data_IF_796174924475
#
_entry.id   IF_796174924475
#
_cell.length_a   1.000
_cell.length_b   1.000
_cell.length_c   1.000
_cell.angle_alpha   90.00
_cell.angle_beta   90.00
_cell.angle_gamma   90.00
#
_symmetry.space_group_name_H-M   'P 1'
#
loop_
_entity.id
_entity.type
_entity.pdbx_description
1 polymer ?
#
# COMPACT_ATOMS: atom_id res chain seq x y z
N UNK A 1 -13.31 9.04 3.50
CA UNK A 1 -13.49 9.70 2.00
C UNK A 1 -14.79 9.99 1.89
N UNK A 2 -15.63 10.30 2.57
CA UNK A 2 -17.38 10.36 1.81
C UNK A 2 -17.02 11.70 1.30
N UNK A 3 -16.73 11.05 0.39
CA UNK A 3 -17.20 12.08 -1.51
C UNK A 3 -18.87 11.44 -1.70
N UNK A 4 -19.70 12.55 -1.72
CA UNK A 4 -21.15 12.02 -2.05
C UNK A 4 -21.49 12.14 -3.36
N UNK A 5 -20.63 12.62 -4.27
CA UNK A 5 -20.90 12.56 -5.63
C UNK A 5 -19.68 12.34 -6.68
N UNK A 6 -19.73 12.39 -7.46
CA UNK A 6 -18.22 12.17 -8.46
C UNK A 6 -18.48 13.29 -9.28
N UNK A 7 -17.26 13.93 -8.80
CA UNK A 7 -17.15 15.11 -9.14
C UNK A 7 -16.44 15.54 -10.44
N UNK A 8 -15.72 14.26 -10.71
CA UNK A 8 -15.06 13.61 -12.03
C UNK A 8 -15.63 13.79 -13.25
N UNK A 9 -17.52 13.59 -13.01
CA UNK A 9 -18.34 13.20 -14.05
C UNK A 9 -19.42 14.67 -14.31
N UNK A 10 -19.75 15.19 -14.93
CA UNK A 10 -20.80 15.82 -15.43
C UNK A 10 -22.25 14.74 -16.15
N UNK A 11 -22.88 14.68 -15.33
CA UNK A 11 -24.10 13.52 -16.58
C UNK A 11 -24.82 14.57 -17.26
N UNK A 12 -24.36 15.50 -17.72
CA UNK A 12 -25.32 15.84 -18.43
C UNK A 12 -24.11 15.99 -19.97
N UNK A 13 -22.98 15.34 -19.71
CA UNK A 13 -22.10 15.54 -20.75
C UNK A 13 -21.63 14.29 -21.00
N UNK A 14 -22.36 12.96 -20.82
CA UNK A 14 -21.79 11.21 -20.97
C UNK A 14 -21.98 11.36 -22.33
N UNK A 15 -22.91 11.80 -22.95
CA UNK A 15 -22.62 11.45 -24.06
C UNK A 15 -21.37 12.31 -24.85
N UNK A 16 -20.82 12.88 -24.89
CA UNK A 16 -19.32 13.02 -25.05
C UNK A 16 -18.21 12.69 -24.32
N UNK A 17 -17.98 11.50 -23.91
CA UNK A 17 -16.76 11.02 -23.67
C UNK A 17 -15.92 10.28 -24.54
N UNK A 18 -15.07 9.87 -24.45
CA UNK A 18 -14.15 10.83 -23.23
C UNK A 18 -13.90 12.23 -23.19
N UNK A 19 -14.23 12.76 -21.64
CA UNK A 19 -13.95 13.94 -21.52
C UNK A 19 -12.70 14.52 -20.70
N UNK A 20 -12.60 15.17 -20.61
CA UNK A 20 -11.08 15.65 -20.04
C UNK A 20 -10.96 15.93 -18.09
N UNK A 21 -10.17 15.48 -17.68
CA UNK A 21 -10.09 15.89 -16.46
C UNK A 21 -10.54 17.61 -16.27
N UNK A 22 -11.36 18.42 -15.31
CA UNK A 22 -11.72 19.52 -15.14
C UNK A 22 -10.37 19.83 -14.61
N UNK A 23 -10.20 20.96 -14.97
CA UNK A 23 -9.27 21.90 -14.59
C UNK A 23 -8.76 21.76 -13.13
N UNK A 24 -10.21 22.70 -12.33
CA UNK A 24 -10.19 22.39 -10.95
C UNK A 24 -9.65 21.67 -9.92
N UNK A 25 -10.06 20.22 -10.58
CA UNK A 25 -10.15 18.64 -9.84
C UNK A 25 -8.32 18.32 -10.11
N UNK A 26 -8.35 18.60 -11.68
CA UNK A 26 -6.69 18.61 -12.06
C UNK A 26 -5.67 19.18 -10.91
N UNK A 27 -6.00 20.84 -10.76
CA UNK A 27 -5.34 21.86 -9.49
C UNK A 27 -4.83 20.94 -8.35
N UNK A 28 -6.37 20.36 -7.95
CA UNK A 28 -6.81 20.33 -6.41
C UNK A 28 -5.90 18.70 -6.25
N UNK A 29 -6.03 17.58 -7.79
CA UNK A 29 -4.91 16.56 -7.21
C UNK A 29 -3.53 16.87 -7.40
N UNK A 30 -3.11 17.47 -7.99
CA UNK A 30 -1.58 18.07 -8.32
C UNK A 30 -1.38 18.96 -6.95
N UNK A 31 -2.18 19.85 -6.29
CA UNK A 31 -1.91 19.84 -5.20
C UNK A 31 -1.44 18.82 -3.98
N UNK A 32 -2.48 17.98 -4.36
CA UNK A 32 -2.81 17.16 -2.96
C UNK A 32 -1.48 16.15 -3.09
N UNK A 33 -1.05 15.90 -4.11
CA UNK A 33 0.22 14.87 -4.50
C UNK A 33 1.27 15.51 -4.40
N UNK A 34 1.48 16.92 -4.27
CA UNK A 34 2.67 17.36 -3.81
C UNK A 34 2.91 18.35 -2.65
N UNK A 35 1.78 18.46 -2.21
CA UNK A 35 1.57 19.48 -0.54
C UNK A 35 0.95 18.47 0.43
N UNK A 36 -0.10 17.81 -0.06
CA UNK A 36 -0.28 17.07 1.02
C UNK A 36 -2.05 17.56 1.23
N UNK A 37 -2.40 18.73 0.35
CA UNK A 37 -3.64 19.56 0.58
C UNK A 37 -4.10 19.52 -0.63
N UNK A 38 -5.63 19.95 -0.69
CA UNK A 38 -6.43 20.21 -1.54
C UNK A 38 -6.46 21.81 -1.53
N UNK A 39 -6.83 22.85 -2.28
CA UNK A 39 -7.87 23.78 -2.61
C UNK A 39 -9.18 23.83 -1.69
N UNK A 40 -10.05 22.77 -2.65
CA UNK A 40 -11.29 22.57 -2.17
C UNK A 40 -11.83 22.90 -3.21
N UNK A 41 -11.54 23.07 -4.40
CA UNK A 41 -12.22 24.22 -5.27
C UNK A 41 -12.71 22.80 -6.70
N UNK A 42 -12.03 21.67 -7.09
CA UNK A 42 -12.22 20.68 -7.41
C UNK A 42 -12.78 19.27 -6.26
N UNK A 43 -12.13 19.30 -5.56
CA UNK A 43 -12.31 18.36 -4.37
C UNK A 43 -12.49 19.27 -2.79
N UNK A 44 -13.52 18.37 -2.38
CA UNK A 44 -13.74 19.34 -0.95
C UNK A 44 -12.95 18.75 0.03
N UNK A 45 -11.64 18.84 0.07
CA UNK A 45 -10.68 18.27 0.96
C UNK A 45 -9.86 19.28 1.48
N UNK A 46 -9.91 20.41 2.50
CA UNK A 46 -8.86 21.21 2.56
C UNK A 46 -7.76 20.84 3.73
N UNK A 47 -8.29 19.44 4.51
CA UNK A 47 -7.32 19.16 5.27
C UNK A 47 -6.18 18.93 5.08
N UNK A 48 -5.23 18.54 5.35
CA UNK A 48 -3.94 17.44 5.22
C UNK A 48 -3.95 16.26 5.40
N UNK A 49 -4.17 15.31 4.07
CA UNK A 49 -4.14 14.08 4.09
C UNK A 49 -3.06 13.13 3.47
N UNK A 50 -1.56 14.26 2.93
CA UNK A 50 -0.40 13.08 3.05
C UNK A 50 0.66 14.34 3.40
N UNK A 51 1.92 14.19 3.00
CA UNK A 51 3.27 14.92 3.51
C UNK A 51 3.14 15.71 2.22
N UNK A 52 4.35 16.79 2.30
CA UNK A 52 4.72 17.36 1.38
C UNK A 52 6.12 17.31 0.76
N UNK A 53 6.12 17.02 -0.71
CA UNK A 53 7.11 16.34 -1.31
C UNK A 53 7.57 17.40 -2.45
N UNK A 54 9.03 17.58 -3.00
CA UNK A 54 8.87 17.82 -4.30
C UNK A 54 8.73 17.37 -5.41
N UNK A 55 8.48 16.13 -5.45
CA UNK A 55 7.20 15.56 -6.61
C UNK A 55 6.00 15.31 -6.32
N UNK A 56 5.34 14.75 -7.30
CA UNK A 56 3.70 14.42 -6.83
C UNK A 56 4.45 12.80 -6.22
N UNK A 57 3.52 12.53 -5.16
CA UNK A 57 3.41 11.77 -4.71
C UNK A 57 2.02 11.19 -4.43
N UNK A 58 1.64 9.90 -5.10
CA UNK A 58 0.39 9.57 -5.29
C UNK A 58 0.02 8.11 -5.82
N UNK A 59 -1.03 7.73 -5.91
CA UNK A 59 -2.11 7.09 -6.93
C UNK A 59 -3.43 7.33 -7.04
N UNK A 60 -3.53 6.96 -8.33
CA UNK A 60 -5.05 6.88 -8.68
C UNK A 60 -5.51 5.44 -9.06
N UNK A 61 -6.50 5.16 -8.25
CA UNK A 61 -7.56 3.99 -9.24
C UNK A 61 -7.99 4.07 -10.30
N UNK A 62 -8.19 3.80 -11.27
CA UNK A 62 -9.28 3.93 -12.45
C UNK A 62 -9.79 2.52 -12.34
N UNK A 63 -11.80 3.20 -12.66
CA UNK A 63 -12.28 1.69 -12.59
C UNK A 63 -13.34 2.07 -13.78
N UNK A 64 -13.65 1.15 -14.67
CA UNK A 64 -14.66 1.25 -15.91
C UNK A 64 -15.66 0.95 -15.38
N UNK A 65 -16.77 2.07 -15.82
CA UNK A 65 -18.71 2.01 -15.63
C UNK A 65 -18.83 1.56 -16.72
N UNK A 66 -20.15 1.36 -16.30
CA UNK A 66 -20.90 0.24 -17.51
C UNK A 66 -22.06 1.91 -18.08
N UNK A 67 -22.12 2.26 -17.03
CA UNK A 67 -23.42 3.58 -17.34
C UNK A 67 -22.34 4.91 -16.09
N UNK A 68 -22.94 5.99 -16.85
CA UNK A 68 -22.41 7.32 -16.81
C UNK A 68 -23.46 7.75 -15.47
N UNK A 69 -22.28 7.82 -13.38
CA UNK A 69 -23.47 7.69 -12.71
C UNK A 69 -22.14 8.52 -11.81
N UNK A 70 -22.89 8.99 -10.63
CA UNK A 70 -22.05 9.45 -9.56
C UNK A 70 -21.42 8.54 -8.60
N UNK A 71 -22.48 7.40 -8.64
CA UNK A 71 -21.93 6.62 -7.34
C UNK A 71 -20.32 6.16 -6.96
N UNK A 72 -19.99 6.34 -6.12
CA UNK A 72 -18.54 6.03 -5.49
C UNK A 72 -18.61 4.67 -5.07
N UNK A 73 -17.03 4.33 -4.88
CA UNK A 73 -16.59 3.30 -3.62
C UNK A 73 -17.32 3.17 -2.33
N UNK A 74 -17.34 3.92 -1.94
CA UNK A 74 -17.78 4.06 -0.49
C UNK A 74 -19.84 3.59 -0.28
N UNK A 75 -20.44 3.39 -1.79
CA UNK A 75 -21.93 3.19 -1.95
C UNK A 75 -21.31 1.64 -2.52
N UNK A 76 -22.96 1.21 -2.12
CA UNK A 76 -23.15 -0.41 -2.61
C UNK A 76 -23.26 -0.91 -4.08
N UNK A 77 -24.39 0.69 -4.43
CA UNK A 77 -24.46 0.55 -5.57
C UNK A 77 -23.27 0.77 -6.96
N UNK A 78 -22.24 1.20 -6.47
CA UNK A 78 -21.08 1.03 -7.30
C UNK A 78 -20.60 -0.45 -7.88
N UNK A 79 -20.33 -1.35 -7.36
CA UNK A 79 -20.10 -2.28 -6.97
C UNK A 79 -20.99 -3.34 -7.85
N UNK A 80 -22.31 -2.70 -7.59
CA UNK A 80 -23.72 -4.22 -7.91
C UNK A 80 -23.93 -3.52 -9.19
N UNK A 81 -23.94 -2.46 -9.65
CA UNK A 81 -24.63 -1.72 -11.02
C UNK A 81 -23.53 -0.99 -11.62
N UNK A 82 -22.83 -0.59 -11.39
CA UNK A 82 -21.74 0.55 -12.22
C UNK A 82 -20.72 0.07 -12.27
N UNK A 83 -19.77 -0.13 -11.73
CA UNK A 83 -18.45 -0.79 -12.20
C UNK A 83 -18.09 -2.40 -13.03
N UNK A 84 -17.55 -2.02 -14.52
CA UNK A 84 -17.47 -2.87 -15.13
C UNK A 84 -15.74 -3.91 -14.47
N UNK A 85 -15.84 -4.70 -13.88
CA UNK A 85 -14.51 -5.69 -13.52
C UNK A 85 -13.44 -5.91 -14.49
N UNK A 86 -13.38 -4.89 -14.78
CA UNK A 86 -12.33 -4.93 -16.44
C UNK A 86 -11.15 -4.66 -16.05
N UNK A 87 -9.80 -5.31 -16.19
CA UNK A 87 -8.24 -4.82 -15.69
C UNK A 87 -8.11 -4.11 -16.30
N UNK A 88 -8.58 -2.12 -17.26
CA UNK A 88 -8.58 -1.50 -18.30
C UNK A 88 -6.63 -0.72 -18.07
N UNK A 89 -6.11 -1.38 -16.93
CA UNK A 89 -4.61 -0.20 -16.72
C UNK A 89 -3.75 -1.67 -16.42
N UNK A 90 -3.53 -2.81 -17.64
CA UNK A 90 -2.37 -3.26 -17.93
C UNK A 90 -1.41 -2.25 -18.23
N UNK A 91 -0.39 -1.42 -17.62
CA UNK A 91 0.54 -1.14 -18.44
C UNK A 91 1.56 -0.25 -17.40
N UNK A 92 2.63 0.22 -17.77
CA UNK A 92 3.43 0.95 -17.44
C UNK A 92 3.70 1.77 -16.85
N UNK A 93 4.18 3.11 -15.94
CA UNK A 93 4.09 4.29 -15.48
C UNK A 93 5.95 4.75 -15.99
N UNK A 94 5.96 5.70 -16.48
CA UNK A 94 7.55 6.51 -16.40
C UNK A 94 7.12 7.69 -15.61
N UNK A 95 8.08 8.14 -14.85
CA UNK A 95 8.79 9.21 -14.29
C UNK A 95 10.40 9.47 -14.40
N UNK A 96 9.91 10.72 -14.99
CA UNK A 96 10.79 11.78 -15.53
C UNK A 96 11.28 12.75 -14.41
N UNK A 97 12.05 12.92 -14.22
CA UNK A 97 13.00 14.11 -12.93
C UNK A 97 13.65 14.31 -13.99
N UNK A 98 13.43 15.91 -14.85
CA UNK A 98 14.39 16.38 -15.14
C UNK A 98 14.91 17.70 -14.90
N UNK A 99 15.60 17.14 -13.14
CA UNK A 99 16.12 18.26 -12.66
C UNK A 99 17.28 18.06 -12.13
N UNK A 100 18.25 18.40 -12.88
CA UNK A 100 19.98 18.19 -12.97
C UNK A 100 20.05 18.14 -11.28
N UNK A 101 19.63 18.95 -10.94
CA UNK A 101 20.44 19.17 -9.04
C UNK A 101 19.89 17.83 -8.40
N UNK A 102 18.43 17.44 -8.83
CA UNK A 102 17.54 15.94 -7.97
C UNK A 102 17.84 14.49 -8.82
N UNK A 103 18.81 14.98 -9.66
CA UNK A 103 19.10 13.99 -10.87
C UNK A 103 18.24 14.00 -11.92
N UNK A 104 18.65 14.20 -13.22
CA UNK A 104 18.21 13.77 -14.60
C UNK A 104 18.30 12.86 -15.46
N UNK A 105 17.11 12.18 -14.53
CA UNK A 105 17.08 10.67 -14.56
C UNK A 105 15.62 10.23 -15.27
N UNK A 106 15.37 8.97 -16.00
CA UNK A 106 13.77 8.52 -16.32
C UNK A 106 13.68 7.12 -15.33
N UNK A 107 12.84 7.01 -14.57
CA UNK A 107 12.45 5.75 -14.67
C UNK A 107 11.04 5.40 -14.74
N UNK A 108 11.14 4.03 -14.50
CA UNK A 108 9.13 3.19 -15.08
C UNK A 108 9.44 1.82 -14.23
N UNK A 109 8.31 1.60 -13.91
CA UNK A 109 7.17 0.02 -13.62
C UNK A 109 6.23 -0.14 -14.27
N UNK A 110 6.00 -1.08 -14.73
CA UNK A 110 3.99 -2.01 -14.36
C UNK A 110 3.64 -1.19 -13.44
N UNK A 111 2.26 -0.82 -13.95
CA UNK A 111 1.21 -0.43 -12.48
C UNK A 111 0.84 -1.30 -12.15
N UNK A 112 0.26 -1.20 -10.69
CA UNK A 112 -0.52 -2.18 -9.69
C UNK A 112 -1.41 -2.94 -10.52
N UNK A 113 -1.18 -3.96 -10.27
CA UNK A 113 -1.73 -5.17 -11.46
C UNK A 113 -3.18 -5.61 -10.24
N UNK A 114 -4.31 -5.37 -10.37
CA UNK A 114 -5.10 -5.73 -9.55
C UNK A 114 -5.73 -6.62 -10.75
N UNK A 115 -6.36 -7.79 -10.29
CA UNK A 115 -6.87 -8.54 -11.24
C UNK A 115 -8.69 -8.87 -10.31
N UNK A 116 -9.31 -8.64 -10.96
CA UNK A 116 -11.22 -8.47 -10.92
C UNK A 116 -11.35 -10.23 -11.54
N UNK A 117 -12.64 -10.75 -10.74
CA UNK A 117 -12.98 -12.22 -11.00
C UNK A 117 -14.30 -12.19 -10.87
N UNK A 118 -15.29 -12.50 -11.97
CA UNK A 118 -13.91 -12.58 -13.67
C UNK A 118 -13.93 -11.29 -14.30
N UNK A 119 -12.65 -11.22 -14.80
CA UNK A 119 -12.22 -10.46 -15.47
C UNK A 119 -13.69 -9.96 -16.89
N UNK A 120 -13.90 -8.88 -16.87
CA UNK A 120 -14.81 -8.64 -17.93
C UNK A 120 -15.92 -9.06 -17.57
N UNK A 121 -16.37 -9.08 -16.14
CA UNK A 121 -17.43 -9.29 -15.21
C UNK A 121 -18.78 -8.56 -15.55
N UNK A 122 -20.06 -8.74 -16.07
CA UNK A 122 -20.90 -7.66 -16.38
C UNK A 122 -21.26 -7.43 -14.90
N UNK A 123 -21.72 -5.88 -14.07
CA UNK A 123 -22.42 -5.65 -13.09
C UNK A 123 -23.30 -6.99 -12.08
N UNK A 124 -22.58 -7.46 -10.61
CA UNK A 124 -23.67 -8.16 -10.19
C UNK A 124 -23.53 -10.04 -11.02
N UNK A 125 -22.70 -9.94 -11.98
CA UNK A 125 -22.80 -11.02 -12.52
C UNK A 125 -21.74 -12.13 -11.44
N UNK A 126 -22.73 -13.12 -10.99
CA UNK A 126 -21.61 -13.99 -10.11
C UNK A 126 -21.27 -15.07 -11.08
N UNK A 127 -19.74 -15.42 -10.52
CA UNK A 127 -19.25 -16.17 -10.86
C UNK A 127 -18.23 -16.94 -9.97
N UNK A 128 -18.54 -18.05 -9.38
CA UNK A 128 -17.22 -18.77 -8.58
C UNK A 128 -16.03 -18.98 -9.19
N UNK A 129 -14.53 -18.93 -8.32
CA UNK A 129 -14.67 -19.22 -7.09
C UNK A 129 -14.45 -18.10 -6.00
N UNK A 130 -14.31 -18.27 -4.82
CA UNK A 130 -14.78 -17.38 -3.95
C UNK A 130 -13.47 -16.54 -3.67
N UNK A 131 -13.62 -14.95 -3.52
CA UNK A 131 -12.52 -14.17 -3.50
C UNK A 131 -12.57 -14.42 -1.54
N UNK A 132 -11.69 -14.14 -0.80
CA UNK A 132 -11.33 -14.69 0.23
C UNK A 132 -12.00 -13.87 1.31
N UNK A 133 -12.74 -12.43 1.24
CA UNK A 133 -13.19 -12.05 2.17
C UNK A 133 -14.35 -12.70 2.67
N UNK A 134 -14.71 -12.89 4.01
CA UNK A 134 -16.04 -13.32 4.71
C UNK A 134 -17.14 -12.14 5.29
N UNK A 135 -18.11 -12.69 4.61
CA UNK A 135 -20.37 -12.34 4.89
C UNK A 135 -20.09 -10.92 5.17
N UNK A 136 -20.72 -10.03 4.80
CA UNK A 136 -22.18 -11.05 4.18
C UNK A 136 -22.39 -9.74 2.87
N UNK A 137 -21.65 -9.06 2.54
CA UNK A 137 -21.79 -9.35 0.64
C UNK A 137 -20.09 -9.57 0.03
N UNK A 138 -20.07 -10.70 -0.25
CA UNK A 138 -18.67 -10.99 -0.39
C UNK A 138 -17.81 -10.57 -1.62
N UNK A 139 -19.18 -10.25 -2.29
CA UNK A 139 -19.10 -10.35 -4.01
C UNK A 139 -18.96 -9.23 -4.84
N UNK A 140 -19.14 -8.28 -3.77
CA UNK A 140 -19.28 -6.48 -4.35
C UNK A 140 -18.03 -6.29 -4.31
N UNK A 141 -16.80 -5.85 -3.83
CA UNK A 141 -15.62 -5.78 -4.36
C UNK A 141 -14.99 -7.13 -5.27
N UNK A 142 -14.79 -6.96 -6.00
CA UNK A 142 -14.49 -8.91 -6.90
C UNK A 142 -13.00 -8.98 -7.42
N UNK A 143 -12.13 -7.63 -6.58
CA UNK A 143 -10.63 -7.66 -6.84
C UNK A 143 -9.87 -7.93 -5.89
N UNK A 144 -8.89 -9.14 -6.51
CA UNK A 144 -7.88 -9.88 -5.41
C UNK A 144 -6.92 -8.83 -4.63
N UNK A 145 -7.18 -9.07 -3.44
CA UNK A 145 -6.55 -8.17 -1.92
C UNK A 145 -4.90 -8.28 -2.25
N UNK A 146 -4.43 -7.00 -1.82
CA UNK A 146 -2.92 -6.43 -2.26
C UNK A 146 -2.47 -7.27 -1.12
N UNK A 147 -1.18 -7.67 -1.00
CA UNK A 147 -0.81 -8.23 0.72
C UNK A 147 -0.02 -6.99 1.63
N UNK A 148 -0.13 -7.01 3.25
CA UNK A 148 0.26 -6.20 3.68
C UNK A 148 1.95 -6.19 3.90
N UNK A 149 2.66 -7.77 3.39
CA UNK A 149 4.13 -7.78 4.19
C UNK A 149 4.71 -7.98 2.84
N UNK A 150 6.10 -7.74 2.92
CA UNK A 150 6.76 -7.33 1.60
C UNK A 150 8.59 -7.56 2.27
N UNK A 151 9.62 -8.29 1.23
CA UNK A 151 10.64 -8.01 1.24
C UNK A 151 11.36 -7.14 0.18
N UNK A 152 12.19 -6.58 0.57
CA UNK A 152 12.57 -5.04 -0.28
C UNK A 152 14.14 -5.24 -0.74
N UNK A 153 14.81 -5.18 -1.41
CA UNK A 153 16.30 -4.92 -1.65
C UNK A 153 17.19 -3.68 -1.20
N UNK A 154 18.11 -3.55 -0.87
CA UNK A 154 18.19 -2.01 -0.89
C UNK A 154 19.85 -1.74 -1.37
N UNK A 155 20.15 -0.79 -1.43
CA UNK A 155 21.92 0.01 -1.38
C UNK A 155 21.90 1.31 -0.60
N UNK A 156 22.55 1.62 0.04
CA UNK A 156 22.73 3.07 0.60
C UNK A 156 24.24 3.03 0.05
N UNK A 157 24.76 3.12 -1.09
CA UNK A 157 26.30 3.23 -1.34
C UNK A 157 27.27 4.74 -1.05
N UNK A 158 26.02 5.59 -0.63
CA UNK A 158 25.83 6.94 -0.92
C UNK A 158 26.71 7.86 -2.48
N UNK A 159 27.23 8.50 -2.31
CA UNK A 159 27.31 9.54 -3.45
C UNK A 159 28.35 8.70 -4.43
N UNK A 160 28.07 9.05 -5.62
CA UNK A 160 28.65 7.98 -6.75
C UNK A 160 28.56 6.73 -6.67
N UNK A 161 27.15 5.96 -5.86
CA UNK A 161 26.92 4.36 -5.93
C UNK A 161 24.98 5.18 -5.99
N UNK A 162 24.98 3.87 -6.00
CA UNK A 162 23.36 3.73 -5.94
C UNK A 162 22.74 4.16 -4.49
N UNK A 163 21.89 4.22 -4.29
CA UNK A 163 20.93 4.77 -3.20
C UNK A 163 19.46 4.05 -3.51
N UNK A 164 18.79 3.93 -2.16
CA UNK A 164 17.26 3.40 -2.75
C UNK A 164 15.89 4.20 -1.99
N UNK A 165 15.15 4.07 -2.76
CA UNK A 165 14.22 4.93 -2.60
C UNK A 165 12.87 4.39 -2.26
N UNK A 166 11.98 4.21 -1.33
CA UNK A 166 11.19 3.03 -1.00
C UNK A 166 9.83 3.89 -1.81
N UNK A 167 9.24 3.65 -2.51
CA UNK A 167 7.88 4.24 -3.22
C UNK A 167 6.46 3.74 -2.37
N UNK A 168 6.11 3.96 -1.72
CA UNK A 168 5.19 3.25 -0.83
C UNK A 168 3.88 3.54 -0.56
N UNK A 169 2.37 2.68 -1.39
CA UNK A 169 1.88 3.13 -1.32
C UNK A 169 0.56 1.76 -0.19
N UNK A 170 -0.06 2.58 0.13
CA UNK A 170 -0.90 2.14 1.68
C UNK A 170 -2.48 2.12 1.66
N UNK A 171 -3.40 1.39 1.77
CA UNK A 171 -4.67 1.46 1.97
C UNK A 171 -5.06 2.12 3.65
N UNK A 172 -5.64 3.57 3.07
CA UNK A 172 -5.83 4.72 3.84
C UNK A 172 -7.35 4.04 4.97
N UNK A 173 -7.92 5.25 5.77
CA UNK A 173 -8.65 5.27 6.04
C UNK A 173 -10.12 5.66 5.53
N UNK A 174 -10.95 5.21 5.29
CA UNK A 174 -12.18 5.72 4.66
C UNK A 174 -12.99 6.01 5.22
N UNK A 175 -13.03 6.57 6.47
CA UNK A 175 -14.37 6.66 7.12
C UNK A 175 -14.30 8.15 7.19
N UNK A 176 -14.99 9.12 7.10
CA UNK A 176 -15.61 10.61 6.65
C UNK A 176 -15.23 11.11 6.21
N UNK A 177 -15.87 12.97 6.44
CA UNK A 177 -15.52 13.77 5.33
C UNK A 177 -14.26 14.82 5.99
N UNK A 178 -13.21 15.05 4.40
CA UNK A 178 -11.78 15.03 4.43
C UNK A 178 -11.94 16.68 5.17
N UNK A 179 -12.79 17.44 4.93
CA UNK A 179 -13.08 18.83 5.65
C UNK A 179 -13.74 19.21 7.03
N UNK A 180 -14.12 18.16 7.87
CA UNK A 180 -14.55 18.24 8.50
C UNK A 180 -13.89 18.04 10.16
N UNK A 181 -12.65 18.09 9.95
CA UNK A 181 -11.53 17.95 11.06
C UNK A 181 -11.60 16.71 12.25
N UNK A 182 -12.59 15.92 12.05
CA UNK A 182 -13.05 14.82 12.88
C UNK A 182 -13.02 13.31 12.20
N UNK A 183 -12.53 12.88 11.20
CA UNK A 183 -11.95 11.88 10.49
C UNK A 183 -11.11 11.27 9.33
N UNK A 184 -11.37 9.98 9.53
CA UNK A 184 -10.06 9.49 8.82
C UNK A 184 -9.15 9.66 7.97
N UNK A 185 -9.85 10.35 7.42
CA UNK A 185 -8.86 11.00 6.07
C UNK A 185 -7.45 11.81 6.81
N UNK A 186 -7.68 12.54 7.95
CA UNK A 186 -6.41 12.91 8.95
C UNK A 186 -5.29 11.98 9.12
N UNK A 187 -5.66 11.04 9.57
CA UNK A 187 -5.09 10.08 9.80
C UNK A 187 -4.57 9.35 9.05
N UNK A 188 -4.45 9.15 7.13
CA UNK A 188 -3.96 8.57 6.44
C UNK A 188 -2.35 10.03 6.17
N UNK A 189 -2.29 11.00 6.88
CA UNK A 189 -1.21 11.64 7.11
C UNK A 189 0.06 11.13 7.65
N UNK A 190 -0.19 9.99 8.81
CA UNK A 190 0.60 9.20 9.71
C UNK A 190 0.25 8.15 10.01
N UNK A 191 0.01 7.08 9.15
CA UNK A 191 -0.54 6.04 9.82
C UNK A 191 0.89 5.05 10.06
N UNK A 192 0.25 4.60 11.36
CA UNK A 192 1.11 3.50 12.50
C UNK A 192 1.80 2.24 11.29
N UNK A 193 3.09 1.86 11.10
CA UNK A 193 3.72 1.01 10.32
C UNK A 193 4.15 -0.44 11.54
N UNK A 194 3.56 -1.63 11.40
CA UNK A 194 3.57 -2.85 12.37
C UNK A 194 4.87 -2.89 12.74
N UNK A 195 5.79 -3.22 11.34
CA UNK A 195 7.36 -3.92 11.73
C UNK A 195 8.03 -3.14 10.37
N UNK A 196 9.17 -2.73 10.47
CA UNK A 196 10.58 -2.77 9.56
C UNK A 196 11.58 -3.35 9.89
N UNK A 197 12.10 -4.43 9.53
CA UNK A 197 13.42 -5.25 9.81
C UNK A 197 14.44 -4.51 8.87
N UNK A 198 15.49 -4.30 8.92
CA UNK A 198 16.43 -4.36 7.96
C UNK A 198 17.99 -5.02 8.22
N UNK A 199 18.02 -5.54 7.08
CA UNK A 199 18.93 -6.82 7.28
C UNK A 199 20.10 -6.21 6.33
N UNK A 200 21.62 -6.05 6.73
CA UNK A 200 22.30 -5.99 6.05
C UNK A 200 23.21 -7.04 4.99
N UNK A 201 24.26 -7.12 4.54
CA UNK A 201 24.59 -8.14 3.40
C UNK A 201 25.50 -9.54 3.76
N UNK A 202 25.75 -9.37 5.80
CA UNK A 202 25.80 -10.62 6.63
C UNK A 202 24.78 -10.40 7.72
N UNK A 203 23.22 -10.49 7.10
CA UNK A 203 21.63 -10.61 7.38
C UNK A 203 21.69 -10.10 9.36
N UNK A 204 22.40 -9.22 9.83
CA UNK A 204 22.82 -8.30 10.94
C UNK A 204 21.32 -7.75 10.65
N UNK A 205 20.50 -7.72 12.09
CA UNK A 205 19.43 -7.04 11.79
C UNK A 205 19.39 -5.84 12.62
N UNK A 206 18.64 -4.62 12.14
CA UNK A 206 18.19 -3.77 13.07
C UNK A 206 16.55 -3.53 12.58
N UNK A 207 15.73 -2.73 13.58
CA UNK A 207 14.32 -3.47 13.79
C UNK A 207 13.82 -1.17 14.45
N UNK A 208 12.72 -1.00 13.78
CA UNK A 208 11.93 -0.25 14.29
C UNK A 208 10.70 -1.17 14.57
N UNK A 209 10.20 -1.35 15.20
CA UNK A 209 8.77 -2.36 16.36
C UNK A 209 8.17 -0.77 16.78
N UNK A 210 7.00 -1.15 15.90
CA UNK A 210 6.02 -0.27 16.58
C UNK A 210 5.77 -0.66 18.08
N UNK A 211 5.81 0.75 18.71
CA UNK A 211 5.10 1.22 20.50
C UNK A 211 6.23 0.11 21.08
N UNK A 212 7.68 0.11 21.32
CA UNK A 212 8.07 -0.33 22.83
C UNK A 212 7.69 0.10 23.64
N UNK A 213 7.42 -0.78 24.82
CA UNK A 213 6.73 -0.24 26.38
C UNK A 213 7.97 0.63 27.23
N UNK A 214 7.69 1.82 26.30
CA UNK A 214 8.96 2.38 27.47
C UNK A 214 8.42 3.87 27.25
N UNK A 215 8.17 4.46 28.01
CA UNK A 215 7.04 5.79 28.60
C UNK A 215 8.55 7.29 28.49
N UNK A 216 8.16 7.83 27.54
CA UNK A 216 7.35 7.97 26.27
C UNK A 216 7.56 7.01 25.28
N UNK A 217 6.80 6.80 24.94
CA UNK A 217 6.93 5.89 23.67
C UNK A 217 8.01 6.63 22.75
N UNK A 218 8.61 6.44 21.91
CA UNK A 218 9.38 6.71 20.76
C UNK A 218 8.03 7.08 20.06
N UNK A 219 8.14 8.04 19.04
CA UNK A 219 7.11 8.68 18.53
C UNK A 219 7.47 7.85 17.02
N UNK A 220 6.16 7.33 17.34
CA UNK A 220 5.88 5.67 16.13
C UNK A 220 6.18 6.15 14.50
N UNK A 221 7.10 5.37 13.88
CA UNK A 221 7.19 4.69 12.57
C UNK A 221 5.92 5.73 11.71
N UNK A 222 5.72 6.48 11.42
CA UNK A 222 4.03 6.49 10.53
C UNK A 222 4.73 6.57 9.39
N UNK A 223 3.88 6.48 8.41
CA UNK A 223 3.81 6.47 7.03
C UNK A 223 2.86 6.96 6.81
N UNK A 224 2.62 8.09 5.55
CA UNK A 224 1.50 8.68 4.77
C UNK A 224 1.07 7.43 4.03
N UNK A 225 -0.23 7.50 3.35
CA UNK A 225 -0.94 6.51 2.60
C UNK A 225 -0.62 6.49 1.20
N UNK A 226 0.07 7.43 0.74
CA UNK A 226 1.72 7.62 -0.14
C UNK A 226 2.77 8.13 0.26
N UNK A 227 3.79 7.61 0.03
CA UNK A 227 4.86 8.03 0.42
C UNK A 227 6.11 7.54 -0.66
N UNK A 228 7.25 8.40 -0.52
CA UNK A 228 8.52 8.57 -1.47
C UNK A 228 9.70 8.53 -0.51
N UNK A 229 10.38 7.57 0.43
CA UNK A 229 10.79 8.01 1.38
C UNK A 229 12.57 7.50 1.03
N UNK A 230 13.84 7.95 1.07
CA UNK A 230 14.70 7.64 0.72
C UNK A 230 15.02 6.26 2.20
N UNK A 231 16.29 5.58 2.01
CA UNK A 231 16.15 4.58 2.86
C UNK A 231 16.86 4.60 4.38
N UNK A 232 17.46 5.95 3.98
CA UNK A 232 18.78 7.00 4.83
C UNK A 232 17.31 7.83 6.07
N UNK A 233 16.01 7.46 5.38
CA UNK A 233 15.07 8.20 6.14
C UNK A 233 15.08 7.97 7.30
N UNK A 234 14.61 8.64 8.74
CA UNK A 234 14.49 8.42 10.13
C UNK A 234 13.44 7.54 10.47
N UNK A 235 12.66 7.11 9.23
CA UNK A 235 10.86 5.81 8.71
C UNK A 235 11.90 4.20 8.91
N UNK A 236 13.07 4.64 8.68
CA UNK A 236 13.55 3.08 8.31
C UNK A 236 14.83 3.02 9.38
N UNK A 237 15.01 1.44 9.65
CA UNK A 237 16.20 1.10 10.89
C UNK A 237 17.55 1.49 10.18
N UNK A 238 18.02 2.28 11.30
CA UNK A 238 19.72 2.27 10.85
C UNK A 238 20.85 0.94 10.34
N UNK A 239 21.20 1.17 9.70
CA UNK A 239 22.05 0.13 8.89
C UNK A 239 22.50 -0.58 10.11
N UNK A 240 22.68 -2.29 10.68
CA UNK A 240 23.66 -2.68 11.46
C UNK A 240 24.65 -3.04 11.35
N UNK A 241 25.60 -1.75 11.35
CA UNK A 241 26.95 -1.74 12.11
C UNK A 241 27.87 -2.47 11.60
N UNK A 242 28.06 -3.68 10.27
CA UNK A 242 29.19 -4.02 9.61
C UNK A 242 29.73 -3.15 8.93
N UNK A 243 31.11 -2.66 9.82
CA UNK A 243 31.94 -2.16 8.95
C UNK A 243 32.25 -2.19 6.97
N UNK A 244 31.31 -1.42 5.82
CA UNK A 244 31.55 -1.34 4.74
C UNK A 244 30.14 -2.17 4.01
N UNK A 245 29.55 -2.66 4.69
CA UNK A 245 28.28 -2.92 4.38
C UNK A 245 27.48 -1.76 3.32
N UNK A 246 26.95 -1.98 2.16
CA UNK A 246 26.45 -0.71 1.50
C UNK A 246 24.65 -0.81 1.18
N UNK A 247 24.99 -2.74 1.51
CA UNK A 247 23.54 -3.44 0.82
C UNK A 247 22.81 -4.06 1.50
N UNK A 248 21.63 -5.21 1.29
CA UNK A 248 20.98 -5.85 2.04
C UNK A 248 19.57 -5.95 1.70
N UNK A 249 18.85 -6.20 2.50
CA UNK A 249 17.34 -5.93 2.10
C UNK A 249 16.09 -5.90 3.95
N UNK A 250 15.34 -5.55 3.38
CA UNK A 250 14.60 -4.96 4.09
C UNK A 250 13.06 -5.78 4.39
N UNK A 251 12.79 -6.05 5.24
CA UNK A 251 11.10 -6.78 5.88
C UNK A 251 10.00 -5.57 6.07
N UNK A 252 8.91 -5.41 5.60
CA UNK A 252 8.18 -4.24 5.26
C UNK A 252 6.55 -5.11 5.96
N UNK A 253 6.30 -4.78 7.21
CA UNK A 253 5.12 -5.06 7.64
C UNK A 253 4.44 -3.71 8.02
N UNK A 254 3.48 -3.80 6.83
CA UNK A 254 2.80 -2.43 6.76
C UNK A 254 1.42 -2.40 7.12
N UNK A 255 0.72 -3.74 7.45
CA UNK A 255 -0.13 -3.21 8.41
C UNK A 255 -0.61 -1.67 9.28
N UNK A 256 -1.69 -1.20 9.39
CA UNK A 256 -1.82 0.09 10.13
C UNK A 256 -2.74 -0.26 11.07
N UNK A 257 -2.44 -1.25 11.73
CA UNK A 257 -3.60 -1.95 12.92
C UNK A 257 -4.89 -1.10 13.18
N UNK A 258 -5.62 -0.30 11.77
CA UNK A 258 -6.61 0.36 11.69
C UNK A 258 -7.59 -0.02 13.14
N UNK A 259 -7.49 0.60 14.36
CA UNK A 259 -8.63 0.66 15.51
C UNK A 259 -9.03 2.05 15.23
N UNK A 260 -10.65 2.21 15.79
CA UNK A 260 -10.85 3.52 15.93
C UNK A 260 -12.01 3.61 17.07
N UNK A 261 -11.22 4.40 18.38
CA UNK A 261 -12.49 3.58 19.59
C UNK A 261 -12.03 1.97 20.09
N UNK A 262 -13.36 1.51 20.67
CA UNK A 262 -12.99 0.69 20.94
C UNK A 262 -13.51 -0.59 19.80
N UNK A 263 -13.75 0.04 18.74
CA UNK A 263 -13.99 -0.86 17.36
C UNK A 263 -12.71 -1.24 16.55
N UNK A 264 -12.37 -2.11 15.65
CA UNK A 264 -11.24 -2.37 14.74
C UNK A 264 -11.39 -1.46 13.63
N UNK A 265 -11.19 -0.77 13.05
CA UNK A 265 -11.16 -0.12 11.74
C UNK A 265 -10.95 -1.04 10.79
N UNK A 266 -11.82 -1.30 10.55
CA UNK A 266 -12.53 -2.19 9.66
C UNK A 266 -11.59 -1.76 8.01
N UNK A 267 -11.12 -1.95 7.51
CA UNK A 267 -9.91 -1.85 5.99
C UNK A 267 -11.36 -2.61 5.04
N UNK A 268 -11.88 -1.54 4.20
CA UNK A 268 -13.51 -1.82 3.49
C UNK A 268 -14.29 -3.04 3.66
N UNK A 269 -15.06 -2.60 4.98
CA UNK A 269 -16.97 -3.20 5.06
C UNK A 269 -17.55 -2.55 4.97
N UNK A 270 -17.95 -2.24 4.11
CA UNK A 270 -19.76 -1.68 4.25
C UNK A 270 -20.04 -1.21 5.45
N UNK A 271 -20.38 -0.31 6.16
CA UNK A 271 -20.84 0.18 7.37
C UNK A 271 -21.92 -0.99 7.89
N UNK A 272 -21.07 -2.20 8.41
CA UNK A 272 -21.80 -3.43 8.84
C UNK A 272 -20.95 -3.86 10.47
N UNK A 273 -21.92 -3.21 11.18
CA UNK A 273 -20.91 -3.53 12.71
C UNK A 273 -20.43 -4.84 12.77
N UNK A 274 -19.29 -4.85 13.20
CA UNK A 274 -18.20 -6.26 13.29
C UNK A 274 -19.55 -7.36 14.15
N UNK A 275 -19.43 -8.37 13.48
CA UNK A 275 -20.06 -9.63 13.68
C UNK A 275 -18.83 -10.05 15.01
N UNK A 276 -19.52 -10.32 16.43
CA UNK A 276 -18.52 -10.54 17.61
C UNK A 276 -17.43 -11.64 16.83
N UNK A 277 -16.42 -11.80 16.92
CA UNK A 277 -15.28 -13.03 16.34
C UNK A 277 -14.69 -12.61 15.10
N UNK A 278 -15.32 -11.32 14.07
CA UNK A 278 -14.33 -11.87 12.99
C UNK A 278 -12.37 -11.10 12.88
N UNK A 279 -12.06 -11.80 12.26
CA UNK A 279 -11.10 -10.86 11.91
C UNK A 279 -10.70 -10.08 11.17
N UNK A 280 -10.65 -9.17 10.99
CA UNK A 280 -9.98 -7.96 10.20
C UNK A 280 -8.75 -8.30 9.64
N UNK A 281 -8.99 -7.85 8.26
CA UNK A 281 -8.22 -8.51 7.36
C UNK A 281 -7.03 -7.07 7.36
N UNK A 282 -5.26 -7.60 7.16
CA UNK A 282 -4.44 -6.89 6.54
C UNK A 282 -5.13 -5.55 6.01
N UNK A 283 -4.13 -4.56 6.33
CA UNK A 283 -4.10 -3.53 5.17
C UNK A 283 -3.69 -3.73 3.36
N UNK A 284 -4.35 -3.06 2.68
CA UNK A 284 -3.33 -3.55 1.21
C UNK A 284 -2.53 -2.12 1.51
N UNK A 285 -1.19 -2.78 1.10
CA UNK A 285 -0.52 -1.94 0.78
C UNK A 285 0.33 -2.65 -0.56
N UNK A 286 1.11 -1.54 -1.25
CA UNK A 286 1.93 -1.76 -2.46
C UNK A 286 3.44 -1.23 -2.34
N UNK A 287 4.64 -1.58 -2.59
CA UNK A 287 6.02 -0.90 -2.35
C UNK A 287 6.70 -1.36 -3.45
N UNK A 288 7.38 -0.42 -4.50
CA UNK A 288 8.51 -0.27 -5.20
C UNK A 288 9.69 0.07 -4.88
N UNK A 289 10.70 -0.42 -4.92
CA UNK A 289 12.05 0.08 -4.73
C UNK A 289 12.50 0.39 -5.84
N UNK A 290 12.96 1.96 -5.73
CA UNK A 290 13.82 2.61 -6.68
C UNK A 290 14.90 2.58 -6.00
N UNK A 291 16.16 2.73 -6.89
CA UNK A 291 17.11 2.31 -7.06
C UNK A 291 17.91 3.69 -7.87
N UNK A 292 18.67 4.69 -7.45
CA UNK A 292 19.37 5.44 -8.24
C UNK A 292 20.44 6.16 -8.31
N UNK A 293 21.83 6.41 -9.11
CA UNK A 293 22.58 6.71 -9.14
C UNK A 293 23.55 7.99 -10.18
N UNK A 294 23.96 8.68 -9.35
CA UNK A 294 24.64 9.68 -10.27
C UNK A 294 24.51 10.72 -11.03
N UNK A 295 22.50 11.00 -10.20
CA UNK A 295 21.23 11.82 -10.60
C UNK A 295 21.28 11.51 -12.54
N UNK A 296 21.81 10.32 -13.08
CA UNK A 296 21.63 9.86 -14.07
C UNK A 296 20.73 8.56 -14.64
N UNK A 297 20.97 7.62 -13.35
CA UNK A 297 20.91 6.34 -13.52
C UNK A 297 19.30 6.11 -12.30
N UNK A 298 18.35 5.90 -13.00
CA UNK A 298 17.23 5.23 -12.07
C UNK A 298 16.19 3.54 -12.58
N UNK A 299 16.35 2.98 -11.82
CA UNK A 299 15.67 1.30 -12.00
C UNK A 299 14.43 1.38 -10.96
N UNK A 300 13.75 1.07 -11.29
CA UNK A 300 12.60 0.92 -10.34
C UNK A 300 11.84 -0.72 -10.50
N UNK A 301 11.46 -1.62 -9.58
CA UNK A 301 10.68 -2.77 -9.56
C UNK A 301 10.20 -2.68 -7.80
N UNK A 302 9.53 -3.90 -8.39
CA UNK A 302 8.38 -3.81 -7.18
C UNK A 302 8.99 -4.40 -5.97
N UNK A 303 8.72 -4.33 -4.97
CA UNK A 303 9.41 -5.41 -3.48
C UNK A 303 9.10 -6.86 -3.46
N UNK A 304 9.09 -8.25 -2.71
CA UNK A 304 8.99 -9.52 -3.25
C UNK A 304 7.46 -9.33 -1.98
N UNK A 305 6.47 -9.46 -2.37
CA UNK A 305 4.99 -9.94 -1.65
C UNK A 305 5.44 -11.45 -0.65
N UNK A 306 5.93 -11.20 0.49
CA UNK A 306 5.67 -12.38 1.60
C UNK A 306 4.69 -12.55 1.94
N UNK A 307 3.54 -12.56 1.41
CA UNK A 307 1.94 -12.82 1.47
C UNK A 307 1.08 -12.59 0.26
N UNK A 308 -0.31 -12.72 0.74
CA UNK A 308 -0.89 -12.34 -0.24
C UNK A 308 -2.14 -11.95 0.70
N UNK A 309 -3.09 -10.81 0.12
CA UNK A 309 -4.30 -9.89 0.70
C UNK A 309 -5.04 -10.64 1.74
N UNK A 310 -5.19 -12.49 1.74
CA UNK A 310 -5.65 -13.05 2.79
C UNK A 310 -4.94 -13.98 3.40
N UNK A 311 -3.10 -13.08 3.91
CA UNK A 311 -2.76 -14.00 4.47
C UNK A 311 -2.99 -13.20 5.73
N UNK A 312 -3.13 -13.45 7.23
CA UNK A 312 -3.04 -12.88 8.23
C UNK A 312 -1.81 -11.91 8.58
N UNK A 313 -2.33 -10.84 8.97
CA UNK A 313 -1.32 -9.78 9.51
C UNK A 313 -0.60 -10.39 10.26
N UNK A 314 0.98 -10.22 9.96
CA UNK A 314 1.76 -11.08 11.22
C UNK A 314 1.62 -10.34 11.84
N UNK A 315 1.78 -11.47 13.23
CA UNK A 315 1.15 -10.50 15.06
C UNK A 315 1.98 -9.74 15.06
N UNK A 316 1.78 -7.95 14.94
CA UNK A 316 2.84 -6.60 15.74
C UNK A 316 2.55 -7.07 16.94
N UNK A 317 3.76 -7.31 17.80
CA UNK A 317 3.62 -7.44 19.13
C UNK A 317 4.63 -8.30 19.52
N UNK A 318 5.22 -10.01 18.38
CA UNK A 318 5.72 -10.83 19.25
C UNK A 318 6.78 -10.06 19.77
N UNK A 319 7.81 -10.53 20.65
CA UNK A 319 9.12 -10.31 20.94
C UNK A 319 9.97 -11.07 20.12
N UNK A 320 9.39 -11.54 19.27
CA UNK A 320 10.44 -12.86 18.55
C UNK A 320 11.14 -11.67 17.32
N UNK A 321 12.16 -10.75 17.48
CA UNK A 321 12.76 -10.49 16.20
C UNK A 321 12.90 -11.41 15.14
N UNK A 322 12.75 -10.86 13.37
CA UNK A 322 12.85 -11.27 12.70
C UNK A 322 14.32 -11.31 12.74
N UNK A 323 15.13 -12.45 13.00
CA UNK A 323 16.90 -12.07 13.22
C UNK A 323 17.46 -12.86 12.21
N UNK A 324 18.82 -13.22 11.81
CA UNK A 324 19.37 -13.99 10.76
C UNK A 324 19.08 -15.60 11.21
N UNK A 325 18.64 -16.41 10.43
CA UNK A 325 18.55 -17.82 10.34
C UNK A 325 19.37 -18.71 10.95
N UNK A 326 18.60 -18.56 12.46
CA UNK A 326 18.94 -19.41 13.72
C UNK A 326 17.51 -19.33 14.66
N UNK A 327 16.43 -18.98 13.96
CA UNK A 327 15.53 -19.43 14.83
C UNK A 327 14.18 -20.29 14.69
N UNK A 328 13.82 -21.27 15.47
CA UNK A 328 12.89 -22.11 15.21
C UNK A 328 11.93 -21.47 14.83
N UNK A 329 11.41 -22.53 13.55
CA UNK A 329 9.81 -22.04 12.71
C UNK A 329 8.85 -21.69 13.67
N UNK A 330 8.29 -20.39 13.55
CA UNK A 330 7.44 -20.18 14.24
C UNK A 330 6.12 -20.96 13.31
N UNK A 331 5.53 -21.72 13.94
CA UNK A 331 4.18 -22.10 13.50
C UNK A 331 2.97 -21.37 12.92
N UNK A 332 2.17 -20.66 12.28
CA UNK A 332 1.34 -19.88 12.52
C UNK A 332 0.04 -20.35 12.83
N UNK A 333 -0.38 -19.98 14.20
CA UNK A 333 -1.74 -20.93 14.91
C UNK A 333 -2.94 -20.95 14.04
N UNK A 334 -3.52 -21.74 13.97
CA UNK A 334 -3.31 -22.86 15.50
C UNK A 334 -2.79 -23.99 15.09
N UNK A 335 -1.85 -24.01 14.40
CA UNK A 335 -0.55 -25.39 13.67
C UNK A 335 -0.02 -25.39 14.96
N UNK A 336 0.32 -26.51 15.11
CA UNK A 336 1.69 -27.02 16.39
C UNK A 336 2.89 -26.78 15.29
N UNK A 337 4.08 -27.06 15.90
CA UNK A 337 5.59 -27.11 15.22
C UNK A 337 5.21 -28.59 14.81
N UNK A 338 4.63 -29.76 15.46
CA UNK A 338 5.08 -30.65 14.65
C UNK A 338 3.69 -31.32 13.51
N UNK A 339 3.33 -29.91 13.06
CA UNK A 339 2.47 -30.27 12.04
C UNK A 339 3.12 -29.19 10.31
N UNK A 340 3.76 -28.50 10.80
CA UNK A 340 4.77 -27.72 9.91
C UNK A 340 6.25 -28.22 9.70
N UNK A 341 6.33 -29.35 10.59
CA UNK A 341 7.70 -30.21 10.48
C UNK A 341 6.95 -31.19 9.32
N UNK A 342 6.21 -30.81 8.36
CA UNK A 342 5.93 -32.25 7.59
C UNK A 342 7.48 -32.84 7.09
N UNK A 343 7.43 -34.15 6.77
CA UNK A 343 8.89 -34.68 6.54
C UNK A 343 10.11 -34.19 5.93
N UNK A 344 11.21 -34.21 6.04
CA UNK A 344 12.05 -33.85 5.03
C UNK A 344 11.84 -33.62 3.77
N UNK A 345 11.27 -32.63 3.24
CA UNK A 345 10.79 -32.64 1.58
C UNK A 345 12.33 -32.23 1.17
N UNK A 346 12.98 -32.80 -0.10
CA UNK A 346 14.00 -32.66 -0.21
C UNK A 346 14.55 -31.03 -0.35
N UNK A 347 15.42 -31.24 0.73
CA UNK A 347 16.00 -29.82 0.09
C UNK A 347 16.61 -29.46 -1.18
N UNK A 348 15.56 -28.11 -1.27
CA UNK A 348 15.92 -27.84 -2.51
C UNK A 348 17.35 -27.69 -3.47
N UNK A 349 17.84 -28.45 -4.22
CA UNK A 349 19.17 -28.50 -4.73
C UNK A 349 18.95 -27.17 -5.75
N UNK A 350 19.96 -25.95 -6.05
CA UNK A 350 19.62 -24.92 -6.60
C UNK A 350 19.52 -25.26 -7.94
N UNK A 351 18.85 -26.49 -8.82
CA UNK A 351 18.41 -26.89 -9.77
C UNK A 351 16.73 -26.30 -10.33
N UNK A 352 17.80 -25.31 -11.13
CA UNK A 352 16.19 -24.52 -12.32
C UNK A 352 15.56 -26.10 -12.94
N UNK A 353 14.33 -25.74 -12.90
CA UNK A 353 13.11 -26.83 -13.86
C UNK A 353 13.27 -26.94 -14.73
N UNK A 354 13.47 -27.88 -15.55
CA UNK A 354 13.69 -27.91 -17.37
C UNK A 354 12.07 -26.41 -17.43
#
# INVERSE_FOLDING_TARGET
>A
MSNTANLFLDLSQCATLPGGIPPALLADLQSIFTTGLGSGAGIPCTARVGGTHPNAVGYVTIDVNANCNTSLPNTFTYFTTNILYDNVLVGDYQDINPNPATGNFAGGNPLVHIRAIPEGGPPGGLTAPASNLRAADRRIDRRQPLPATFAARYIQGGTGAFNTNYKIWREGYTVGACSTGVTGAINNSSMTVTEIVRFDEHENSSTISGVIPISPAPPGSGLPEASSNPLSGTVFPIQPSAAGDVAGWTFLNLHNGAIFGSTVAVYSRDNVAIAVGGLARPSQNWVIVQMFAEGRFSVDFDAAWLGNGCSTGIAGGGTVTIGPAGGVFVCPLPLTAAQCHQPPLPVGSNTTPP
#
